data_IF_850168478047
#
_entry.id   IF_850168478047
#
_cell.length_a   1.000
_cell.length_b   1.000
_cell.length_c   1.000
_cell.angle_alpha   90.00
_cell.angle_beta   90.00
_cell.angle_gamma   90.00
#
_symmetry.space_group_name_H-M   'P 1'
#
loop_
_entity.id
_entity.type
_entity.pdbx_description
1 polymer ?
#
# COMPACT_ATOMS: atom_id res chain seq x y z
N UNK A 1 -11.03 -7.55 -3.35
CA UNK A 1 -10.64 -6.46 -2.17
C UNK A 1 -11.26 -5.23 -2.50
N UNK A 2 -11.79 -5.09 -1.22
CA UNK A 2 -12.64 -3.56 -1.05
C UNK A 2 -11.62 -2.36 -1.06
N UNK A 3 -11.66 -1.12 -1.22
CA UNK A 3 -10.67 0.37 -0.95
C UNK A 3 -10.44 0.50 0.36
N UNK A 4 -11.52 -0.21 1.23
CA UNK A 4 -10.98 -0.15 2.80
C UNK A 4 -9.82 -0.99 3.15
N UNK A 5 -9.93 -2.23 2.30
CA UNK A 5 -8.69 -3.50 2.70
C UNK A 5 -7.60 -2.92 2.19
N UNK A 6 -7.74 -2.03 1.41
CA UNK A 6 -6.25 -1.69 0.86
C UNK A 6 -5.74 -0.52 1.72
N UNK A 7 -6.87 0.50 1.84
CA UNK A 7 -6.57 0.94 3.00
C UNK A 7 -5.63 0.86 4.29
N UNK A 8 -6.26 -0.26 5.09
CA UNK A 8 -5.83 -1.03 6.54
C UNK A 8 -4.31 -1.69 5.68
N UNK A 9 -3.93 -1.62 4.44
CA UNK A 9 -3.02 -2.50 4.28
C UNK A 9 -2.09 -1.37 4.01
N UNK A 10 -1.91 0.16 3.68
CA UNK A 10 -1.33 1.14 4.02
C UNK A 10 -1.08 1.51 4.85
N UNK A 11 -2.36 1.16 6.04
CA UNK A 11 -1.84 2.18 7.27
C UNK A 11 -0.84 1.10 7.76
N UNK A 12 -0.91 0.26 7.87
CA UNK A 12 -0.04 -0.81 8.41
C UNK A 12 1.43 -0.95 7.72
N UNK A 13 1.96 -0.79 6.38
CA UNK A 13 3.02 -1.26 6.17
C UNK A 13 3.77 0.18 5.45
N UNK A 14 3.78 1.02 7.06
CA UNK A 14 4.41 2.20 6.96
C UNK A 14 6.32 2.08 6.56
N UNK A 15 6.48 3.30 6.49
CA UNK A 15 8.10 3.42 6.63
C UNK A 15 9.11 3.57 8.12
N UNK A 16 9.50 2.46 8.65
CA UNK A 16 10.14 2.94 9.59
C UNK A 16 11.50 3.57 9.89
N UNK A 17 11.50 3.81 10.78
CA UNK A 17 12.95 5.35 11.01
C UNK A 17 14.14 4.91 10.26
N UNK A 18 14.13 3.62 10.29
CA UNK A 18 15.28 2.67 9.71
C UNK A 18 15.48 2.24 8.09
N UNK A 19 13.87 2.90 7.58
CA UNK A 19 13.78 2.47 6.12
C UNK A 19 13.34 1.12 5.84
N UNK A 20 12.98 0.46 6.95
CA UNK A 20 12.51 -1.01 6.74
C UNK A 20 10.95 -0.36 7.42
N UNK A 21 10.26 -1.82 6.21
CA UNK A 21 8.20 -1.78 6.42
C UNK A 21 8.11 -1.86 7.98
N UNK A 22 7.54 -1.13 8.46
CA UNK A 22 6.98 -1.55 10.01
C UNK A 22 5.97 -2.80 10.05
N UNK A 23 4.70 -2.92 9.33
CA UNK A 23 4.22 -4.23 9.27
C UNK A 23 4.98 -4.97 9.01
N UNK A 24 5.80 -5.13 7.87
CA UNK A 24 6.41 -6.11 7.58
C UNK A 24 7.12 -7.16 8.96
N UNK A 25 8.00 -5.94 9.55
CA UNK A 25 8.66 -6.54 10.75
C UNK A 25 7.89 -7.00 11.52
N UNK A 26 6.64 -5.90 11.87
CA UNK A 26 5.55 -6.85 13.09
C UNK A 26 4.79 -7.78 13.19
N UNK A 27 4.31 -8.10 12.15
CA UNK A 27 3.74 -9.72 11.60
C UNK A 27 4.51 -10.38 11.39
N UNK A 28 5.61 -10.62 10.75
CA UNK A 28 6.19 -11.34 9.84
C UNK A 28 7.49 -11.66 10.24
N UNK A 29 7.99 -10.53 11.12
CA UNK A 29 9.50 -10.41 12.47
C UNK A 29 10.36 -10.61 10.16
N UNK A 30 10.03 -9.85 9.36
CA UNK A 30 10.64 -9.86 8.24
C UNK A 30 10.87 -8.31 8.17
N UNK A 31 12.54 -7.87 7.55
CA UNK A 31 13.53 -6.89 7.52
C UNK A 31 13.33 -6.86 6.42
N UNK A 32 12.57 -5.98 5.57
CA UNK A 32 12.21 -5.96 4.11
C UNK A 32 12.26 -3.93 3.98
N UNK A 33 12.91 -3.64 2.81
CA UNK A 33 12.86 -1.98 2.49
C UNK A 33 11.70 -1.63 2.32
N UNK A 34 10.81 -0.53 2.78
CA UNK A 34 10.04 -0.04 2.46
C UNK A 34 10.10 0.90 0.98
N UNK A 35 9.46 0.92 0.37
CA UNK A 35 8.04 -0.12 0.29
C UNK A 35 8.34 -1.52 0.09
N UNK A 36 7.44 -2.26 0.63
CA UNK A 36 7.67 -4.21 0.91
C UNK A 36 6.44 -3.54 -0.59
N UNK A 37 6.44 -4.94 -1.34
CA UNK A 37 5.49 -5.93 -1.88
C UNK A 37 4.25 -5.10 -1.78
N UNK A 38 3.87 -5.63 -0.61
CA UNK A 38 1.78 -5.58 -0.22
C UNK A 38 1.97 -3.95 -0.04
N UNK A 39 2.78 -2.90 0.57
CA UNK A 39 2.82 -1.75 0.37
C UNK A 39 2.64 -1.07 -1.35
N UNK A 40 3.71 -1.22 -1.88
CA UNK A 40 4.20 -1.43 -3.80
C UNK A 40 2.48 -1.86 -4.50
N UNK A 41 2.20 -2.44 -3.95
CA UNK A 41 0.77 -3.70 -4.36
C UNK A 41 -0.33 -2.19 -3.97
N UNK A 42 -0.79 -2.69 -3.06
CA UNK A 42 -1.47 -1.11 -2.58
C UNK A 42 -1.78 -0.14 -2.86
N UNK A 43 -0.82 0.75 -3.18
CA UNK A 43 -0.23 1.73 -3.87
C UNK A 43 -0.65 1.88 -5.70
N UNK A 44 -0.31 1.38 -6.43
CA UNK A 44 -0.74 0.96 -7.69
C UNK A 44 -1.90 0.20 -7.75
N UNK A 45 -2.89 -0.49 -6.67
CA UNK A 45 -4.45 -0.61 -6.38
C UNK A 45 -5.18 0.84 -6.35
N UNK A 46 -4.22 1.82 -5.87
CA UNK A 46 -5.30 3.08 -5.30
C UNK A 46 -5.21 4.28 -6.69
N UNK A 47 -3.57 3.99 -7.27
CA UNK A 47 -3.95 4.59 -8.68
C UNK A 47 -4.65 4.20 -9.34
N UNK A 48 -4.54 2.97 -9.65
CA UNK A 48 -5.27 2.46 -10.83
C UNK A 48 -6.54 2.77 -11.18
N UNK A 49 -7.63 3.12 -9.16
CA UNK A 49 -8.87 2.94 -8.76
C UNK A 49 -8.92 4.64 -9.43
N UNK A 50 -8.01 5.10 -8.87
CA UNK A 50 -8.46 6.93 -9.33
C UNK A 50 -8.03 6.92 -11.03
N UNK A 51 -7.34 6.36 -11.69
CA UNK A 51 -6.93 7.08 -13.08
C UNK A 51 -8.84 6.37 -13.89
N UNK A 52 -8.81 5.25 -13.64
CA UNK A 52 -10.22 4.99 -13.59
C UNK A 52 -11.39 5.97 -13.08
N UNK A 53 -11.62 5.85 -12.06
CA UNK A 53 -12.71 7.19 -11.73
C UNK A 53 -12.31 8.82 -12.53
N UNK A 54 -10.81 8.95 -12.69
CA UNK A 54 -10.65 10.24 -13.78
C UNK A 54 -11.08 10.00 -14.90
N UNK A 55 -10.70 8.85 -15.63
CA UNK A 55 -11.58 8.64 -17.05
C UNK A 55 -13.13 8.64 -17.31
N UNK A 56 -13.62 7.82 -16.26
CA UNK A 56 -15.14 7.71 -16.60
C UNK A 56 -15.66 9.02 -15.95
N UNK A 57 -15.14 9.83 -15.05
CA UNK A 57 -15.50 11.39 -14.96
C UNK A 57 -15.19 12.56 -15.97
N UNK A 58 -14.46 11.75 -16.85
CA UNK A 58 -13.95 12.93 -18.34
C UNK A 58 -15.18 12.36 -19.60
N UNK A 59 -16.23 11.72 -19.41
CA UNK A 59 -17.11 10.90 -19.98
C UNK A 59 -18.51 11.85 -20.27
#
# INVERSE_FOLDING_TARGET
>A
MTEDQVGRVLAVHLPGVDGLCAGCRRWWARLVPYPCYQAEWAARWRARVATRLFLDGSS
#
